data_IF_567695751175
#
_entry.id   IF_567695751175
#
_cell.length_a   1.000
_cell.length_b   1.000
_cell.length_c   1.000
_cell.angle_alpha   90.00
_cell.angle_beta   90.00
_cell.angle_gamma   90.00
#
_symmetry.space_group_name_H-M   'P 1'
#
loop_
_entity.id
_entity.type
_entity.pdbx_description
1 polymer ?
#
# COMPACT_ATOMS: atom_id res chain seq x y z
N UNK A 1 38.81 5.81 -70.09
CA UNK A 1 38.81 5.83 -68.59
C UNK A 1 37.28 5.69 -68.26
N UNK A 2 36.59 5.10 -67.50
CA UNK A 2 35.50 4.34 -66.83
C UNK A 2 35.90 4.78 -65.75
N UNK A 3 35.33 6.24 -65.15
CA UNK A 3 34.68 6.82 -63.76
C UNK A 3 33.91 5.75 -63.01
N UNK A 4 34.04 5.06 -61.45
CA UNK A 4 32.96 3.98 -61.05
C UNK A 4 32.63 5.10 -59.91
N UNK A 5 31.33 5.40 -59.79
CA UNK A 5 30.99 6.16 -58.85
C UNK A 5 30.60 4.63 -57.59
N UNK A 6 31.45 5.09 -56.22
CA UNK A 6 30.81 4.17 -55.20
C UNK A 6 29.74 5.21 -54.45
N UNK A 7 29.10 4.35 -54.15
CA UNK A 7 27.41 5.11 -53.40
C UNK A 7 27.04 4.42 -52.31
N UNK A 8 28.44 5.02 -51.07
CA UNK A 8 27.89 5.22 -49.46
C UNK A 8 26.74 4.77 -49.18
N UNK A 9 25.29 3.82 -48.90
CA UNK A 9 24.89 4.12 -48.22
C UNK A 9 24.75 3.68 -46.55
N UNK A 10 24.51 5.44 -46.12
CA UNK A 10 24.64 5.53 -44.60
C UNK A 10 23.37 4.71 -44.05
N UNK A 11 23.37 3.71 -43.59
CA UNK A 11 22.27 3.31 -42.49
C UNK A 11 22.08 3.59 -41.09
N UNK A 12 21.26 4.78 -41.31
CA UNK A 12 20.99 5.25 -39.99
C UNK A 12 20.49 4.62 -39.14
N UNK A 13 20.51 3.67 -38.53
CA UNK A 13 19.85 2.76 -37.43
C UNK A 13 19.64 3.52 -36.54
N UNK A 14 18.44 4.27 -36.63
CA UNK A 14 17.38 4.81 -35.70
C UNK A 14 16.85 3.21 -34.97
N UNK A 15 17.93 3.28 -33.53
CA UNK A 15 17.44 2.77 -32.61
C UNK A 15 15.98 3.09 -32.21
N UNK A 16 15.05 2.33 -32.12
CA UNK A 16 13.91 1.87 -31.05
C UNK A 16 14.14 2.12 -29.98
N UNK A 17 14.34 3.06 -29.05
CA UNK A 17 14.29 2.92 -27.66
C UNK A 17 13.17 2.32 -27.11
N UNK A 18 12.81 1.44 -27.01
CA UNK A 18 11.14 0.65 -26.89
C UNK A 18 11.48 1.74 -25.34
N UNK A 19 9.99 2.72 -25.36
CA UNK A 19 9.99 3.65 -24.10
C UNK A 19 9.73 2.71 -23.11
N UNK A 20 10.54 2.26 -21.85
CA UNK A 20 9.86 1.60 -20.67
C UNK A 20 8.91 2.35 -20.44
N UNK A 21 7.88 1.65 -19.94
CA UNK A 21 6.14 1.95 -19.38
C UNK A 21 6.52 1.63 -17.81
N UNK A 22 6.69 2.96 -17.31
CA UNK A 22 6.15 3.00 -15.92
C UNK A 22 5.47 2.78 -14.99
N UNK A 23 4.74 2.03 -14.23
CA UNK A 23 4.02 1.58 -13.34
C UNK A 23 3.80 2.16 -12.36
N UNK A 24 3.20 2.72 -11.94
CA UNK A 24 3.20 3.99 -10.25
C UNK A 24 1.75 3.25 -9.61
N UNK A 25 2.46 2.78 -8.79
CA UNK A 25 0.96 2.23 -7.55
C UNK A 25 1.54 2.91 -6.54
N UNK A 26 -0.08 2.70 -5.75
CA UNK A 26 -0.19 3.77 -5.05
C UNK A 26 -0.89 2.98 -3.48
N UNK A 27 -0.75 2.72 -2.38
CA UNK A 27 -1.68 2.51 -1.63
C UNK A 27 -1.91 3.48 -0.40
N UNK A 28 -3.36 3.55 0.26
CA UNK A 28 -3.42 4.48 0.93
C UNK A 28 -4.88 4.24 1.77
N UNK A 29 -4.78 4.01 2.75
CA UNK A 29 -5.72 3.99 4.41
C UNK A 29 -6.51 5.38 4.65
N UNK A 30 -7.33 5.70 4.10
CA UNK A 30 -7.57 7.16 3.84
C UNK A 30 -8.65 7.62 4.73
N UNK A 31 -8.61 6.74 5.95
CA UNK A 31 -9.33 7.00 7.41
C UNK A 31 -10.98 7.10 6.97
N UNK A 32 -11.39 6.14 7.53
CA UNK A 32 -12.83 6.16 7.40
C UNK A 32 -13.74 6.80 6.28
N UNK A 33 -13.37 6.68 4.60
CA UNK A 33 -13.86 7.13 4.07
C UNK A 33 -13.82 8.85 4.19
N UNK A 34 -13.00 9.60 4.40
CA UNK A 34 -13.56 11.05 4.58
C UNK A 34 -14.35 11.26 5.73
N UNK A 35 -14.96 10.69 7.00
CA UNK A 35 -15.79 10.50 7.66
C UNK A 35 -17.00 9.90 7.28
N UNK A 36 -17.20 9.25 6.39
CA UNK A 36 -18.20 8.77 5.90
C UNK A 36 -18.73 9.65 4.68
N UNK A 37 -16.97 10.22 3.35
CA UNK A 37 -17.45 11.03 2.90
C UNK A 37 -18.15 12.64 3.21
N UNK A 38 -18.16 12.58 4.34
CA UNK A 38 -18.96 13.79 5.21
C UNK A 38 -17.57 15.17 5.01
N UNK A 39 -16.47 14.77 5.11
CA UNK A 39 -15.52 15.27 5.20
C UNK A 39 -15.01 16.03 3.88
N UNK A 40 -16.05 16.89 3.35
CA UNK A 40 -15.32 17.07 1.41
C UNK A 40 -14.12 17.58 1.32
N UNK A 41 -13.84 18.37 2.27
CA UNK A 41 -12.50 19.37 2.35
C UNK A 41 -11.32 18.07 2.19
N UNK A 42 -10.84 17.34 3.22
CA UNK A 42 -10.31 16.39 3.19
C UNK A 42 -10.47 15.09 1.53
N UNK A 43 -11.27 14.98 1.03
CA UNK A 43 -11.73 14.39 0.48
C UNK A 43 -11.10 15.06 -0.92
N UNK A 44 -11.36 16.18 -1.16
CA UNK A 44 -10.77 16.92 -2.42
C UNK A 44 -9.23 17.36 -1.92
N UNK A 45 -8.65 17.68 -1.22
CA UNK A 45 -7.39 18.03 -1.24
C UNK A 45 -6.72 16.44 -1.71
N UNK A 46 -7.08 15.10 -1.38
CA UNK A 46 -6.55 13.52 -1.52
C UNK A 46 -6.90 13.49 -2.97
N UNK A 47 -8.22 14.21 -3.96
CA UNK A 47 -8.04 13.95 -4.99
C UNK A 47 -6.86 14.60 -6.08
N UNK A 48 -7.13 16.22 -5.28
CA UNK A 48 -5.69 16.73 -5.78
C UNK A 48 -4.48 16.68 -5.98
N UNK A 49 -3.97 15.63 -4.57
CA UNK A 49 -2.84 14.86 -4.36
C UNK A 49 -2.97 13.80 -4.99
N UNK A 50 -4.10 13.15 -5.64
CA UNK A 50 -3.75 11.89 -6.89
C UNK A 50 -3.69 12.51 -7.86
N UNK A 51 -4.45 13.92 -8.13
CA UNK A 51 -4.10 14.38 -9.47
C UNK A 51 -2.84 14.56 -10.10
N UNK A 52 -2.23 15.20 -9.02
CA UNK A 52 -0.54 15.77 -8.83
C UNK A 52 0.40 14.30 -8.92
N UNK A 53 0.20 13.51 -8.21
CA UNK A 53 0.84 12.24 -8.43
C UNK A 53 0.69 11.51 -9.62
N UNK A 54 -0.19 11.43 -10.12
CA UNK A 54 -0.21 10.85 -11.73
C UNK A 54 -0.17 9.05 -11.39
N UNK A 55 -0.91 8.61 -10.72
CA UNK A 55 -0.72 7.54 -10.00
C UNK A 55 -1.52 5.99 -11.48
N UNK A 56 -1.34 5.04 -11.78
CA UNK A 56 -1.84 4.23 -12.65
C UNK A 56 -2.48 3.70 -11.85
N UNK A 57 -2.04 2.76 -10.59
CA UNK A 57 -3.06 2.10 -9.75
C UNK A 57 -3.13 2.54 -8.28
N UNK A 58 -4.14 2.78 -7.92
CA UNK A 58 -4.65 2.89 -6.62
C UNK A 58 -5.34 2.15 -5.49
N UNK A 59 -4.35 1.45 -4.62
CA UNK A 59 -4.95 0.29 -3.41
C UNK A 59 -5.74 1.54 -1.95
N UNK A 60 -6.67 1.33 -2.03
CA UNK A 60 -7.47 2.00 -0.68
C UNK A 60 -7.98 1.25 0.07
N UNK A 61 -7.94 1.75 1.37
CA UNK A 61 -8.52 1.15 2.46
C UNK A 61 -9.57 2.28 3.57
N UNK A 62 -10.64 1.52 4.27
CA UNK A 62 -11.12 2.34 4.87
C UNK A 62 -12.40 3.19 3.87
N UNK A 63 -12.76 2.74 2.58
CA UNK A 63 -13.51 3.09 2.26
C UNK A 63 -14.85 2.96 2.43
N UNK A 64 -15.32 3.47 3.69
CA UNK A 64 -16.21 4.14 4.22
C UNK A 64 -17.08 4.77 3.65
N UNK A 65 -18.80 4.56 3.43
CA UNK A 65 -19.58 4.73 2.89
C UNK A 65 -19.45 5.05 1.30
N UNK A 66 -18.65 4.17 0.77
CA UNK A 66 -18.04 4.50 -0.98
C UNK A 66 -18.93 3.09 -1.20
N UNK A 67 -19.58 3.03 -2.11
CA UNK A 67 -20.14 2.09 -3.42
C UNK A 67 -18.99 1.87 -4.53
N UNK A 68 -19.27 1.47 -5.84
CA UNK A 68 -17.94 1.31 -7.21
C UNK A 68 -18.49 2.89 -7.87
N UNK A 69 -19.95 3.39 -7.51
CA UNK A 69 -20.27 4.21 -8.49
C UNK A 69 -19.83 5.35 -7.77
N UNK A 70 -19.73 5.68 -6.58
CA UNK A 70 -19.43 6.77 -5.93
C UNK A 70 -17.87 6.87 -5.63
N UNK A 71 -17.01 5.87 -5.47
CA UNK A 71 -15.63 5.57 -5.85
C UNK A 71 -15.15 5.52 -7.46
N UNK A 72 -16.12 6.03 -8.48
CA UNK A 72 -15.87 5.89 -10.01
C UNK A 72 -15.90 7.31 -9.88
N UNK A 73 -17.08 8.09 -9.30
CA UNK A 73 -16.88 9.89 -9.44
C UNK A 73 -15.80 10.44 -9.50
N UNK A 74 -15.29 9.94 -8.16
CA UNK A 74 -14.28 10.39 -7.48
C UNK A 74 -12.70 10.12 -8.53
N UNK A 75 -12.46 8.94 -8.29
CA UNK A 75 -11.64 8.28 -9.53
C UNK A 75 -11.46 8.98 -10.66
N UNK A 76 -12.44 9.18 -11.48
CA UNK A 76 -12.33 10.26 -12.66
C UNK A 76 -11.81 11.61 -12.80
N UNK A 77 -11.70 11.98 -11.07
CA UNK A 77 -11.00 12.98 -11.00
C UNK A 77 -9.47 12.96 -11.20
N UNK A 78 -9.28 11.86 -10.90
CA UNK A 78 -7.41 11.47 -10.97
C UNK A 78 -7.25 11.05 -11.86
N UNK A 79 -7.95 10.80 -13.27
CA UNK A 79 -7.82 10.03 -14.42
C UNK A 79 -8.39 8.70 -14.73
N UNK A 80 -8.76 7.86 -13.49
CA UNK A 80 -8.86 6.68 -13.58
C UNK A 80 -10.14 6.38 -13.87
N UNK A 81 -10.20 5.30 -14.80
CA UNK A 81 -11.98 5.00 -15.36
C UNK A 81 -12.40 3.50 -15.13
N UNK A 82 -11.51 2.67 -14.04
CA UNK A 82 -11.70 1.37 -13.80
C UNK A 82 -11.71 1.70 -11.92
N UNK A 83 -12.82 0.83 -11.18
CA UNK A 83 -13.05 1.03 -9.96
C UNK A 83 -13.34 -0.45 -9.69
N UNK A 84 -12.96 -1.12 -8.75
CA UNK A 84 -13.80 -2.18 -7.88
C UNK A 84 -13.60 -1.67 -6.00
N UNK A 85 -14.62 -2.21 -5.73
CA UNK A 85 -14.87 -2.42 -3.95
C UNK A 85 -15.13 -3.91 -3.38
N UNK A 86 -14.55 -4.06 -2.34
CA UNK A 86 -14.94 -5.27 -2.17
C UNK A 86 -16.22 -5.78 -1.49
N UNK A 87 -16.59 -4.94 -0.96
CA UNK A 87 -17.79 -4.57 -0.20
C UNK A 87 -18.37 -3.43 0.27
N UNK A 88 -19.82 -2.85 0.03
CA UNK A 88 -20.60 -1.70 0.05
C UNK A 88 -20.64 -1.22 1.94
N UNK A 89 -19.37 -2.08 2.80
CA UNK A 89 -20.04 -1.54 3.88
C UNK A 89 -18.46 -0.75 4.54
N UNK A 90 -18.39 -0.38 5.85
CA UNK A 90 -17.57 0.49 6.37
C UNK A 90 -16.24 -0.98 6.49
N UNK A 91 -14.96 0.08 6.08
CA UNK A 91 -13.64 -0.37 6.49
C UNK A 91 -13.33 -1.31 4.93
N UNK A 92 -13.85 -1.35 3.93
CA UNK A 92 -13.73 -1.90 2.45
C UNK A 92 -12.62 -1.70 2.26
N UNK A 93 -11.93 -2.40 1.46
CA UNK A 93 -10.56 -2.40 0.35
C UNK A 93 -11.29 -1.97 -1.07
N UNK A 94 -10.75 -1.41 -1.88
CA UNK A 94 -10.87 -0.88 -3.68
C UNK A 94 -9.44 -1.03 -4.03
N UNK A 95 -9.92 -1.15 -5.89
CA UNK A 95 -8.76 -0.78 -5.82
C UNK A 95 -9.08 -0.13 -7.38
N UNK A 96 -8.62 1.21 -7.58
CA UNK A 96 -8.49 1.99 -9.07
C UNK A 96 -7.79 2.16 -9.96
N UNK A 97 -8.11 1.87 -11.12
CA UNK A 97 -6.58 2.12 -12.22
C UNK A 97 -7.24 2.80 -13.44
N UNK A 98 -5.98 3.61 -14.08
CA UNK A 98 -6.15 3.72 -15.78
C UNK A 98 -6.52 2.49 -16.47
N UNK A 99 -6.50 1.62 -16.65
CA UNK A 99 -6.58 0.36 -17.01
C UNK A 99 -7.75 -0.62 -16.88
N UNK A 100 -7.93 -1.37 -17.52
CA UNK A 100 -9.32 -1.81 -17.04
C UNK A 100 -9.23 -3.19 -15.71
N UNK A 101 -10.02 -3.63 -14.83
CA UNK A 101 -9.40 -4.16 -13.62
C UNK A 101 -10.37 -5.78 -13.80
N UNK A 102 -10.10 -6.65 -13.87
CA UNK A 102 -10.06 -8.13 -13.69
C UNK A 102 -10.55 -9.04 -12.40
N UNK A 103 -11.82 -8.57 -11.81
CA UNK A 103 -11.40 -9.37 -10.42
C UNK A 103 -11.52 -10.89 -10.31
N UNK A 104 -10.93 -10.70 -9.46
CA UNK A 104 -10.53 -12.89 -9.36
C UNK A 104 -11.54 -12.88 -8.12
N UNK A 105 -11.19 -12.76 -7.06
CA UNK A 105 -11.60 -12.86 -5.91
C UNK A 105 -12.49 -11.91 -4.81
N UNK A 106 -13.19 -11.66 -4.14
CA UNK A 106 -14.02 -10.93 -3.00
C UNK A 106 -13.66 -12.35 -2.16
N UNK A 107 -12.53 -12.21 -1.16
CA UNK A 107 -13.02 -12.74 0.07
C UNK A 107 -13.17 -12.01 1.61
N UNK A 108 -13.69 -12.68 2.01
CA UNK A 108 -14.72 -12.02 3.63
C UNK A 108 -14.87 -13.07 4.80
N UNK A 109 -14.63 -14.38 4.37
CA UNK A 109 -14.85 -15.40 5.43
C UNK A 109 -12.90 -15.63 6.23
N UNK A 110 -12.97 -15.28 7.28
CA UNK A 110 -11.78 -16.09 8.06
C UNK A 110 -10.78 -14.52 7.80
N UNK A 111 -11.31 -13.53 7.26
CA UNK A 111 -10.81 -11.97 7.23
C UNK A 111 -11.58 -10.86 7.86
N UNK A 112 -11.11 -9.91 8.33
CA UNK A 112 -11.62 -9.02 9.42
C UNK A 112 -12.12 -7.96 8.55
N UNK A 113 -11.31 -6.90 7.70
CA UNK A 113 -12.11 -6.66 6.73
C UNK A 113 -12.34 -7.23 5.37
N UNK A 114 -11.57 -8.16 5.12
CA UNK A 114 -11.82 -8.99 4.14
C UNK A 114 -10.46 -8.67 2.79
N UNK A 115 -10.22 -9.38 1.71
CA UNK A 115 -9.09 -9.04 0.32
C UNK A 115 -9.67 -9.31 -0.67
N UNK A 116 -9.19 -8.18 -1.27
CA UNK A 116 -10.13 -8.19 -2.83
C UNK A 116 -8.69 -8.46 -4.04
N UNK A 117 -9.26 -9.82 -4.50
CA UNK A 117 -7.93 -10.16 -5.54
C UNK A 117 -8.27 -9.85 -6.85
N UNK A 118 -7.50 -8.49 -7.46
CA UNK A 118 -8.02 -8.61 -8.87
C UNK A 118 -6.56 -8.47 -9.75
N UNK A 119 -7.17 -8.22 -11.29
CA UNK A 119 -6.07 -8.24 -12.07
C UNK A 119 -5.72 -6.84 -12.90
N UNK A 120 -4.79 -5.77 -13.12
CA UNK A 120 -4.75 -4.85 -14.02
C UNK A 120 -2.98 -5.02 -14.78
N UNK A 121 -2.99 -4.57 -15.59
CA UNK A 121 -1.70 -4.60 -16.39
C UNK A 121 -0.98 -5.69 -16.27
N UNK A 122 -1.47 -7.05 -16.42
CA UNK A 122 -0.64 -7.92 -16.00
C UNK A 122 -0.25 -8.89 -14.70
N UNK A 123 -0.91 -8.02 -13.85
CA UNK A 123 0.42 -8.22 -12.30
C UNK A 123 -1.61 -8.48 -11.40
N UNK A 124 -1.73 -9.40 -10.45
CA UNK A 124 -2.97 -9.79 -9.69
C UNK A 124 -2.07 -8.94 -8.52
N UNK A 125 -2.79 -8.57 -7.67
CA UNK A 125 -3.30 -7.37 -6.66
C UNK A 125 -3.96 -7.85 -5.88
N UNK A 126 -3.47 -8.38 -4.68
CA UNK A 126 -4.02 -8.37 -3.27
C UNK A 126 -4.21 -7.35 -2.34
N UNK A 127 -5.41 -6.47 -2.64
CA UNK A 127 -5.37 -5.61 -1.80
C UNK A 127 -6.28 -5.87 -0.19
N UNK A 128 -5.70 -5.41 0.87
CA UNK A 128 -5.87 -6.13 2.51
C UNK A 128 -6.22 -4.78 3.31
N UNK A 129 -6.47 -5.19 4.24
CA UNK A 129 -6.43 -4.11 5.82
C UNK A 129 -6.61 -5.20 6.75
N UNK A 130 -6.06 -5.82 7.43
CA UNK A 130 -5.82 -7.00 8.08
C UNK A 130 -6.10 -5.76 9.73
N UNK A 131 -6.55 -7.07 10.81
CA UNK A 131 -7.38 -6.64 11.77
C UNK A 131 -6.12 -5.77 12.58
N UNK A 132 -6.77 -4.34 13.15
CA UNK A 132 -6.22 -3.32 13.74
C UNK A 132 -6.13 -3.96 15.23
N UNK A 133 -6.47 -5.16 15.96
CA UNK A 133 -6.80 -5.40 17.53
C UNK A 133 -6.26 -6.68 17.48
N UNK A 134 -6.35 -7.73 17.01
CA UNK A 134 -5.76 -8.79 17.48
C UNK A 134 -4.62 -9.55 16.78
N UNK A 135 -3.60 -9.91 17.24
CA UNK A 135 -2.31 -10.09 16.53
C UNK A 135 -2.28 -11.55 16.08
N UNK A 136 -3.37 -12.65 17.10
CA UNK A 136 -3.58 -13.92 16.85
C UNK A 136 -4.43 -14.05 15.71
N UNK A 137 -5.30 -13.53 15.23
CA UNK A 137 -6.15 -13.24 14.21
C UNK A 137 -5.41 -12.56 12.85
N UNK A 138 -4.68 -11.48 12.77
CA UNK A 138 -4.05 -11.33 11.75
C UNK A 138 -2.95 -12.28 11.39
N UNK A 139 -2.27 -13.36 12.40
CA UNK A 139 -1.70 -14.35 12.17
C UNK A 139 -2.32 -15.09 10.96
N UNK A 140 -3.45 -16.11 11.78
CA UNK A 140 -4.82 -16.23 10.99
C UNK A 140 -4.86 -15.58 9.43
N UNK A 141 -5.41 -14.68 9.60
CA UNK A 141 -5.20 -14.17 7.81
C UNK A 141 -4.02 -13.65 7.37
N UNK A 142 -3.30 -13.74 7.66
CA UNK A 142 -2.18 -14.32 6.70
C UNK A 142 -1.86 -15.76 6.24
N UNK A 143 -2.12 -16.59 7.16
CA UNK A 143 -2.26 -17.57 6.12
C UNK A 143 -3.41 -17.83 5.37
N UNK A 144 -4.39 -17.50 5.69
CA UNK A 144 -5.28 -18.00 4.31
C UNK A 144 -5.11 -16.48 3.07
N UNK A 145 -3.87 -15.49 3.33
CA UNK A 145 -3.84 -14.42 2.33
C UNK A 145 -2.91 -15.33 1.37
N UNK A 146 -1.57 -15.85 2.25
CA UNK A 146 -0.69 -16.71 1.51
C UNK A 146 -1.42 -18.28 0.93
N UNK A 147 -2.09 -18.82 1.30
CA UNK A 147 -2.91 -19.70 1.10
C UNK A 147 -3.00 -19.26 -0.73
N UNK A 148 -4.32 -18.56 -0.73
CA UNK A 148 -4.58 -17.48 -1.83
C UNK A 148 -3.32 -17.23 -2.50
N UNK A 149 -2.46 -16.79 -2.57
CA UNK A 149 -1.53 -16.56 -3.66
C UNK A 149 -0.55 -17.35 -3.84
N UNK A 150 -0.50 -18.54 -2.67
CA UNK A 150 -0.30 -19.87 -3.13
C UNK A 150 -0.75 -20.73 -4.60
N UNK A 151 -2.08 -20.09 -4.76
CA UNK A 151 -2.97 -20.93 -5.50
C UNK A 151 -3.24 -20.09 -6.64
N UNK A 152 -2.46 -19.15 -7.09
CA UNK A 152 -1.91 -18.48 -8.41
C UNK A 152 -0.81 -18.70 -9.28
N UNK A 153 -1.38 -18.92 -10.85
CA UNK A 153 -0.18 -19.29 -11.38
C UNK A 153 1.03 -18.29 -12.33
N UNK A 154 0.47 -16.49 -11.83
CA UNK A 154 0.46 -15.44 -12.20
C UNK A 154 2.30 -15.25 -11.29
N UNK A 155 3.22 -14.99 -12.27
CA UNK A 155 4.59 -14.25 -11.32
C UNK A 155 5.07 -13.33 -10.82
N UNK A 156 3.88 -12.24 -11.59
CA UNK A 156 4.02 -11.18 -10.78
C UNK A 156 2.84 -10.23 -10.30
N UNK A 157 2.91 -10.49 -9.18
CA UNK A 157 2.08 -10.11 -7.62
C UNK A 157 2.18 -9.18 -6.88
N UNK A 158 1.27 -8.98 -6.23
CA UNK A 158 1.78 -7.98 -5.20
C UNK A 158 0.52 -8.38 -3.70
N UNK A 159 0.71 -7.98 -2.76
CA UNK A 159 -0.04 -7.66 -1.53
C UNK A 159 0.37 -6.11 -0.94
N UNK A 160 -0.88 -5.74 -0.71
CA UNK A 160 -0.61 -4.20 -0.39
C UNK A 160 -1.81 -3.67 0.17
N UNK A 161 -1.63 -2.69 1.40
CA UNK A 161 -2.69 -2.47 2.04
C UNK A 161 -1.87 -1.81 3.94
N UNK A 162 -3.04 -1.75 4.32
CA UNK A 162 -2.79 -1.63 6.11
C UNK A 162 -2.35 -3.04 6.38
N UNK A 163 -1.26 -3.31 6.88
CA UNK A 163 -1.12 -5.17 7.66
C UNK A 163 -1.81 -4.63 8.96
N UNK A 164 -1.22 -3.58 9.76
CA UNK A 164 -1.68 -3.47 11.40
C UNK A 164 -0.72 -4.09 11.94
N UNK A 165 0.67 -4.48 11.35
CA UNK A 165 1.65 -4.88 11.50
C UNK A 165 3.01 -4.56 11.83
N UNK A 166 4.31 -4.90 12.43
CA UNK A 166 5.67 -3.96 12.66
C UNK A 166 6.49 -5.74 11.90
N UNK A 167 7.03 -4.75 11.28
CA UNK A 167 8.19 -5.76 10.30
C UNK A 167 9.18 -6.14 10.95
N UNK A 168 10.06 -7.14 10.75
CA UNK A 168 11.35 -7.85 11.22
C UNK A 168 12.36 -6.34 10.97
N UNK A 169 12.14 -5.90 9.39
CA UNK A 169 12.69 -4.52 9.03
C UNK A 169 13.11 -3.86 9.61
N UNK A 170 12.37 -3.75 10.70
CA UNK A 170 11.84 -1.95 11.11
C UNK A 170 12.63 -2.18 12.93
N UNK A 171 12.77 -3.21 13.34
CA UNK A 171 12.46 -3.97 14.20
C UNK A 171 13.43 -3.11 15.29
N UNK A 172 14.72 -2.44 14.43
CA UNK A 172 15.94 -1.48 15.45
C UNK A 172 15.42 -0.31 16.06
N UNK A 173 14.37 0.03 14.69
CA UNK A 173 13.42 1.12 15.40
C UNK A 173 12.86 1.14 16.59
N UNK A 174 12.13 0.01 16.67
CA UNK A 174 10.91 -0.26 17.50
C UNK A 174 11.90 -0.52 18.91
N UNK A 175 12.80 -1.35 18.95
CA UNK A 175 13.54 -1.11 20.29
C UNK A 175 14.47 0.19 20.43
N UNK A 176 14.78 0.78 20.20
CA UNK A 176 14.90 2.35 19.52
C UNK A 176 14.09 3.01 20.56
N UNK A 177 12.61 3.03 20.30
CA UNK A 177 11.29 3.53 20.99
C UNK A 177 10.68 2.80 22.15
N UNK A 178 11.42 2.87 22.91
CA UNK A 178 10.35 2.39 24.44
C UNK A 178 9.31 2.51 24.85
N UNK A 179 8.85 3.91 24.00
CA UNK A 179 7.68 4.60 24.78
C UNK A 179 6.55 4.10 23.47
N UNK A 180 6.90 3.49 22.42
CA UNK A 180 5.86 2.91 21.65
C UNK A 180 5.18 2.07 22.01
N UNK A 181 6.30 1.12 22.51
CA UNK A 181 5.84 -0.24 23.14
C UNK A 181 5.23 -0.67 24.60
N UNK A 182 5.41 0.51 25.27
CA UNK A 182 4.41 1.15 26.91
C UNK A 182 3.57 1.54 26.44
N UNK A 183 2.91 2.14 25.36
CA UNK A 183 1.97 3.27 24.80
C UNK A 183 0.55 1.58 24.11
N UNK A 184 0.94 0.96 23.68
CA UNK A 184 0.59 -0.52 22.97
C UNK A 184 0.09 -1.42 23.71
N UNK A 185 1.51 -1.44 24.97
CA UNK A 185 0.97 -2.59 26.23
C UNK A 185 -0.24 -2.01 27.21
N UNK A 186 -0.03 0.21 27.49
CA UNK A 186 -1.47 0.40 27.88
C UNK A 186 -2.60 0.14 27.16
N UNK A 187 -2.61 0.27 25.70
CA UNK A 187 -3.77 0.50 24.88
C UNK A 187 -4.24 -0.99 25.42
N UNK A 188 -3.61 -2.19 24.92
CA UNK A 188 -3.75 -4.33 25.28
C UNK A 188 -4.69 -4.03 26.50
N UNK A 189 -3.52 -3.27 27.77
CA UNK A 189 -4.02 -3.51 28.77
C UNK A 189 -5.62 -2.50 29.39
N UNK A 190 -5.91 -1.48 29.32
CA UNK A 190 -6.92 -1.07 28.94
C UNK A 190 -8.28 -1.40 27.92
N UNK A 191 -8.19 -2.41 26.86
CA UNK A 191 -8.92 -2.80 26.28
C UNK A 191 -9.10 -3.88 26.06
N UNK A 192 -9.60 -4.74 26.36
CA UNK A 192 -9.68 -6.43 26.54
C UNK A 192 -10.01 -6.92 25.19
N UNK A 193 -10.26 -6.05 24.05
CA UNK A 193 -10.85 -6.37 22.55
C UNK A 193 -8.90 -6.28 21.90
N UNK A 194 -7.82 -5.21 22.86
CA UNK A 194 -6.78 -5.67 22.06
C UNK A 194 -5.99 -6.83 22.12
N UNK A 195 -5.52 -7.15 21.71
CA UNK A 195 -3.97 -8.17 21.72
C UNK A 195 -3.33 -7.59 20.34
N UNK A 196 -2.52 -6.97 20.34
CA UNK A 196 -1.59 -6.62 19.48
C UNK A 196 0.38 -6.75 19.73
N UNK A 197 0.02 -7.58 20.74
CA UNK A 197 1.68 -7.80 21.10
C UNK A 197 1.69 -9.04 21.77
N UNK A 198 2.86 -9.71 21.57
CA UNK A 198 3.33 -11.02 21.94
C UNK A 198 4.05 -11.24 23.10
N UNK A 199 3.48 -12.05 23.94
CA UNK A 199 3.98 -11.87 25.03
C UNK A 199 4.65 -10.60 25.89
N UNK A 200 3.93 -9.81 25.97
CA UNK A 200 3.50 -8.42 26.01
C UNK A 200 5.00 -7.46 25.34
N UNK A 201 5.91 -8.18 24.05
CA UNK A 201 6.79 -7.63 23.32
C UNK A 201 6.12 -7.31 22.06
N UNK A 202 6.81 -6.22 20.30
CA UNK A 202 6.58 -6.45 19.52
C UNK A 202 6.15 -7.87 19.08
N UNK A 203 5.23 -8.17 18.24
CA UNK A 203 5.43 -9.09 17.24
C UNK A 203 5.61 -8.98 15.95
N UNK A 204 6.44 -9.97 15.48
CA UNK A 204 7.06 -9.65 14.13
C UNK A 204 6.13 -10.64 12.86
N UNK A 205 5.63 -11.43 13.43
CA UNK A 205 5.25 -13.03 12.81
C UNK A 205 4.63 -12.87 11.64
N UNK A 206 3.50 -11.95 11.95
CA UNK A 206 2.55 -11.41 10.66
C UNK A 206 3.12 -11.13 9.37
N UNK A 207 4.30 -9.84 9.67
CA UNK A 207 5.19 -9.85 8.46
C UNK A 207 6.36 -11.19 7.90
N UNK A 208 7.05 -11.24 8.70
CA UNK A 208 7.69 -12.68 8.83
C UNK A 208 6.86 -13.46 7.72
N UNK A 209 5.74 -14.02 7.99
CA UNK A 209 5.35 -14.85 7.29
C UNK A 209 4.88 -14.58 5.71
N UNK A 210 5.01 -13.46 5.51
CA UNK A 210 4.99 -12.83 3.70
C UNK A 210 6.65 -13.08 3.29
N UNK A 211 7.24 -12.09 4.24
CA UNK A 211 8.84 -12.65 3.84
C UNK A 211 9.15 -13.96 3.42
N UNK A 212 8.89 -14.86 4.41
CA UNK A 212 9.13 -16.42 4.18
C UNK A 212 8.74 -16.92 3.39
N UNK A 213 7.32 -16.27 2.73
CA UNK A 213 6.92 -16.82 1.21
C UNK A 213 7.48 -16.47 -0.05
N UNK A 214 8.26 -16.30 -0.09
CA UNK A 214 9.32 -14.60 -0.46
C UNK A 214 8.84 -13.63 -0.92
N UNK A 215 8.11 -12.78 -0.13
CA UNK A 215 7.32 -11.79 -0.90
C UNK A 215 8.48 -10.59 -0.77
N UNK A 216 8.58 -9.79 -1.39
CA UNK A 216 9.76 -8.65 -1.04
C UNK A 216 9.25 -7.10 -0.81
N UNK A 217 9.39 -6.65 0.70
CA UNK A 217 9.07 -5.57 0.95
C UNK A 217 9.97 -4.43 0.03
N UNK A 218 9.68 -3.76 -0.79
CA UNK A 218 10.38 -2.93 -1.56
C UNK A 218 10.50 -1.60 -1.00
N UNK A 219 9.84 -0.91 -0.49
CA UNK A 219 9.95 -0.21 0.28
C UNK A 219 11.65 0.51 1.38
N UNK A 220 11.68 -0.97 1.91
CA UNK A 220 12.69 -1.22 2.43
C UNK A 220 14.14 -1.22 1.57
N UNK A 221 14.19 -1.23 0.45
CA UNK A 221 14.98 -1.05 -0.50
C UNK A 221 15.28 0.07 -0.64
N UNK A 222 14.01 1.45 -0.62
CA UNK A 222 14.35 2.65 -1.03
C UNK A 222 14.64 3.48 0.08
N UNK A 223 13.81 3.41 1.05
CA UNK A 223 13.73 4.34 2.07
C UNK A 223 14.27 3.97 3.49
N UNK A 224 15.06 4.89 3.33
CA UNK A 224 15.64 4.76 5.00
C UNK A 224 15.07 4.35 6.75
N UNK A 225 15.33 3.54 7.14
CA UNK A 225 14.43 3.25 8.37
C UNK A 225 13.74 4.41 9.03
N UNK A 226 14.43 5.07 9.65
CA UNK A 226 13.14 5.98 9.97
C UNK A 226 12.61 7.01 9.48
N UNK A 227 12.49 6.97 7.95
CA UNK A 227 11.63 7.76 7.08
C UNK A 227 10.34 6.87 6.60
N UNK A 228 10.43 5.49 7.00
CA UNK A 228 9.31 4.26 6.79
C UNK A 228 7.96 4.68 7.54
N UNK A 229 7.83 5.42 8.46
CA UNK A 229 6.84 5.38 9.02
C UNK A 229 5.14 5.88 8.46
N UNK A 230 4.12 5.40 8.74
CA UNK A 230 2.96 5.41 7.55
C UNK A 230 2.21 5.63 8.87
N UNK A 231 2.26 5.55 10.00
CA UNK A 231 1.16 5.89 10.85
C UNK A 231 2.00 6.13 12.09
N UNK A 232 1.14 7.22 12.77
CA UNK A 232 0.36 8.34 12.54
C UNK A 232 0.37 9.11 11.96
N UNK A 233 -0.26 10.06 11.05
CA UNK A 233 0.12 11.09 10.56
C UNK A 233 -0.40 12.66 11.28
N UNK A 234 -0.09 13.54 11.22
CA UNK A 234 0.07 15.04 11.98
C UNK A 234 -1.32 15.20 12.01
N UNK A 235 -2.54 14.59 11.27
CA UNK A 235 -3.95 15.01 11.61
C UNK A 235 -4.33 14.76 13.00
N UNK A 236 -3.89 13.35 13.73
CA UNK A 236 -3.59 13.21 15.14
C UNK A 236 -2.87 13.63 16.01
N UNK A 237 -1.86 14.71 15.29
CA UNK A 237 -1.36 15.78 16.48
C UNK A 237 -2.04 16.25 17.98
N UNK A 238 -3.12 16.45 17.47
CA UNK A 238 -3.84 17.08 18.93
C UNK A 238 -4.22 16.17 19.85
N UNK A 239 -3.82 14.77 19.48
CA UNK A 239 -4.24 13.43 20.26
C UNK A 239 -2.83 12.45 21.12
N UNK A 240 -2.25 13.97 21.66
CA UNK A 240 -0.80 13.54 21.52
C UNK A 240 -0.51 15.09 22.71
N UNK A 241 0.39 14.67 23.92
CA UNK A 241 0.78 16.03 24.79
C UNK A 241 2.08 16.78 24.48
N UNK A 242 2.38 16.35 23.09
CA UNK A 242 3.55 17.29 22.44
C UNK A 242 4.11 16.56 20.95
N UNK A 243 4.50 16.82 19.87
CA UNK A 243 5.28 16.48 18.99
C UNK A 243 5.71 15.51 18.95
N UNK A 244 6.52 15.54 20.27
CA UNK A 244 7.73 14.90 20.37
C UNK A 244 7.18 13.59 21.26
N UNK A 245 6.19 13.52 21.51
CA UNK A 245 5.34 12.34 22.13
C UNK A 245 4.52 11.60 20.89
N UNK A 246 4.06 12.53 20.19
CA UNK A 246 3.53 12.18 18.62
C UNK A 246 4.58 11.21 17.99
N UNK A 247 5.75 12.16 17.05
CA UNK A 247 7.16 11.41 16.97
C UNK A 247 7.46 9.97 17.74
N UNK A 248 7.20 9.81 18.29
CA UNK A 248 7.17 8.44 19.69
C UNK A 248 6.30 7.45 19.51
N UNK A 249 5.50 8.41 18.92
CA UNK A 249 4.63 6.60 18.37
C UNK A 249 4.31 6.76 16.85
N UNK A 250 5.40 7.64 15.94
CA UNK A 250 4.96 6.93 14.65
C UNK A 250 5.67 5.58 14.61
N UNK A 251 4.94 4.51 13.65
CA UNK A 251 5.49 3.45 13.12
C UNK A 251 5.14 3.18 11.87
N UNK A 252 5.44 2.04 10.83
CA UNK A 252 5.30 1.41 9.45
C UNK A 252 3.97 0.43 10.14
N UNK A 253 3.00 0.34 9.39
CA UNK A 253 2.08 -0.48 9.21
C UNK A 253 1.68 -0.97 7.82
N UNK A 254 1.70 0.06 6.80
CA UNK A 254 0.99 -0.08 5.59
C UNK A 254 2.31 -0.48 4.58
N UNK A 255 2.40 -1.62 3.91
CA UNK A 255 3.63 -2.22 2.63
C UNK A 255 3.34 -2.05 1.76
N UNK A 256 3.69 -2.35 1.10
CA UNK A 256 3.81 -3.03 -0.73
C UNK A 256 4.87 -4.11 -0.46
N UNK A 257 4.02 -4.91 -0.57
CA UNK A 257 5.28 -7.11 -0.85
C UNK A 257 4.89 -7.28 -2.05
N UNK A 258 6.01 -7.44 -2.44
CA UNK A 258 5.74 -7.76 -4.09
C UNK A 258 6.23 -9.07 -4.04
N UNK A 259 6.05 -9.93 -5.56
CA UNK A 259 6.71 -10.97 -5.84
C UNK A 259 8.05 -10.83 -6.22
N UNK A 260 9.38 -11.97 -6.24
CA UNK A 260 10.50 -11.85 -6.89
C UNK A 260 10.99 -11.48 -8.26
N UNK A 261 9.87 -11.79 -8.78
CA UNK A 261 10.04 -11.40 -10.64
C UNK A 261 9.25 -9.96 -10.59
N UNK A 262 8.60 -9.46 -9.81
CA UNK A 262 7.88 -7.51 -9.98
C UNK A 262 9.26 -7.10 -9.15
N UNK A 263 9.74 -7.59 -8.16
CA UNK A 263 10.59 -7.12 -7.31
C UNK A 263 11.89 -6.67 -8.75
N UNK A 264 12.50 -7.36 -8.86
CA UNK A 264 13.23 -6.84 -10.10
C UNK A 264 12.88 -5.86 -11.04
N UNK A 265 11.86 -5.32 -11.51
CA UNK A 265 11.18 -4.48 -12.03
C UNK A 265 11.19 -3.13 -11.21
N UNK A 266 11.35 -3.19 -9.90
CA UNK A 266 11.00 -2.03 -8.78
C UNK A 266 12.08 -1.47 -9.05
N UNK A 267 11.88 0.24 -9.76
CA UNK A 267 12.92 1.21 -10.29
C UNK A 267 12.67 2.14 -8.79
N UNK A 268 11.67 2.42 -8.03
CA UNK A 268 11.38 3.42 -6.88
C UNK A 268 10.68 2.66 -6.09
N UNK A 269 10.78 3.55 -4.61
CA UNK A 269 9.44 3.24 -3.35
C UNK A 269 9.71 4.72 -2.61
N UNK A 270 8.37 5.28 -2.12
CA UNK A 270 8.73 6.01 -1.44
C UNK A 270 7.34 6.31 -0.22
N UNK A 271 7.56 6.57 0.98
CA UNK A 271 6.02 6.85 1.74
C UNK A 271 6.50 8.07 1.51
N UNK A 272 5.09 8.90 1.71
CA UNK A 272 4.86 10.19 1.69
C UNK A 272 4.40 10.62 2.90
N UNK A 273 5.30 11.21 3.74
CA UNK A 273 5.55 11.35 5.16
C UNK A 273 5.31 12.67 5.28
N UNK A 274 5.65 13.89 4.11
CA UNK A 274 5.77 15.00 4.43
C UNK A 274 4.53 15.71 4.66
N UNK A 275 4.77 17.07 4.52
CA UNK A 275 3.45 18.36 4.77
C UNK A 275 2.45 18.28 4.11
N UNK A 276 2.89 18.23 3.08
CA UNK A 276 2.07 17.68 2.01
C UNK A 276 0.57 16.64 2.24
N UNK A 277 1.19 15.47 2.60
CA UNK A 277 0.15 14.50 3.20
C UNK A 277 -0.28 14.38 4.57
N UNK A 278 0.57 15.36 5.41
CA UNK A 278 0.34 15.13 6.56
C UNK A 278 -1.03 15.45 7.56
N UNK A 279 -1.98 16.05 6.78
CA UNK A 279 -3.56 16.42 7.16
C UNK A 279 -4.33 15.55 6.23
N UNK A 280 -3.77 14.39 5.38
CA UNK A 280 -4.97 13.97 4.00
C UNK A 280 -5.44 12.76 4.83
N UNK A 281 -5.37 12.17 6.06
CA UNK A 281 -5.65 11.19 6.36
C UNK A 281 -4.75 11.13 7.98
N UNK A 282 -4.82 9.80 8.71
CA UNK A 282 -4.38 9.52 9.88
C UNK A 282 -3.39 8.36 9.49
N UNK A 283 -3.17 7.83 8.08
CA UNK A 283 -2.23 7.16 7.56
C UNK A 283 -1.35 8.15 6.48
N UNK A 284 -0.20 7.77 6.03
CA UNK A 284 0.84 8.02 5.33
C UNK A 284 0.68 7.72 3.66
N UNK A 285 0.65 7.86 2.58
CA UNK A 285 0.41 6.94 1.25
C UNK A 285 2.16 6.27 1.14
N UNK A 286 1.91 4.79 0.49
CA UNK A 286 3.40 3.79 0.76
C UNK A 286 2.96 3.97 -1.57
N UNK A 287 4.55 4.23 -2.01
CA UNK A 287 3.96 4.31 -3.65
C UNK A 287 5.29 3.40 -3.62
N UNK A 288 4.92 2.77 -4.72
CA UNK A 288 6.27 1.56 -5.81
C UNK A 288 6.21 2.31 -7.18
N UNK A 289 6.97 2.36 -7.93
CA UNK A 289 7.44 2.21 -9.54
C UNK A 289 8.08 0.91 -9.97
N UNK A 290 7.28 0.79 -10.80
CA UNK A 290 7.64 -0.74 -12.22
C UNK A 290 8.24 -0.26 -13.19
N UNK A 291 9.01 -1.14 -14.03
CA UNK A 291 9.39 -0.80 -15.16
C UNK A 291 8.59 -1.85 -15.66
N UNK A 292 7.70 -1.48 -16.85
CA UNK A 292 6.94 -2.25 -17.46
C UNK A 292 7.26 -2.42 -19.13
N UNK A 293 7.85 -3.76 -19.31
CA UNK A 293 8.56 -3.90 -21.18
C UNK A 293 7.27 -4.24 -21.70
#
# INVERSE_FOLDING_TARGET
MKKVLVIVLYLLGTGLHAQTKTLKVISYNIWNGFDFRKDIERKNNVIDWFNDQKPDVVALQELCGYNEETLLEDAKKWGHNYVVILKDNCHSVGLTSVNPIIVKEKVLEGLWHGMLHCETFGIDFFVIHLSPKDRDFRVKESEIIISKIASINNKSFMVLGDFNSHSPFDGDTDIANPNLLKNIRMSDFNNKANNNLFDNEFDYSVMASYIAYPLIDVTQRFVKTQDRYTYPAKVHLGAYKSLQDFQKNQRRIDYIMVSPELAKKCSNSSVFNDEETALLSDHYPVMAEFELN
#
